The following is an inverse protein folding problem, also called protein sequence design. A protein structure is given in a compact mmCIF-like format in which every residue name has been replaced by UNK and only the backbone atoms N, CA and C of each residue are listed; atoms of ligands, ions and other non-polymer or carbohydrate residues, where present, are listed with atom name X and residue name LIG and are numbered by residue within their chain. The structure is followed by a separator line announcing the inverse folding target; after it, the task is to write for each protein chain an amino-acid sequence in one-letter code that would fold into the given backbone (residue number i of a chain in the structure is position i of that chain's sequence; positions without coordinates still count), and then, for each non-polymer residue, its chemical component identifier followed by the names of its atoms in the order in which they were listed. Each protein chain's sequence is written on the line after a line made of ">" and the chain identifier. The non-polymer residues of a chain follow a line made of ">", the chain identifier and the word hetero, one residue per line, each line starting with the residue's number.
data_IF_470090545113
#
_entry.id   IF_470090545113
#
_cell.length_a   1.000
_cell.length_b   1.000
_cell.length_c   1.000
_cell.angle_alpha   90.00
_cell.angle_beta   90.00
_cell.angle_gamma   90.00
#
_symmetry.space_group_name_H-M   'P 1'
#
loop_
_entity.id
_entity.type
_entity.pdbx_description
1 polymer ?
#
# COMPACT_ATOMS: atom_id res chain seq x y z
N UNK A 1 -40.45 -17.83 3.89
CA UNK A 1 -40.15 -16.59 3.43
C UNK A 1 -38.62 -16.12 3.65
N UNK A 2 -38.89 -15.74 5.44
CA UNK A 2 -37.70 -15.24 5.78
C UNK A 2 -36.11 -15.89 5.58
N UNK A 3 -36.15 -17.46 5.77
CA UNK A 3 -35.28 -18.27 5.85
C UNK A 3 -34.36 -17.86 4.01
N UNK A 4 -35.20 -18.44 3.53
CA UNK A 4 -34.58 -18.09 1.69
C UNK A 4 -34.18 -16.36 1.86
N UNK A 5 -35.01 -15.75 2.31
CA UNK A 5 -34.26 -14.35 2.30
C UNK A 5 -32.54 -14.47 2.81
N UNK A 6 -32.84 -14.55 4.31
CA UNK A 6 -31.81 -14.92 4.62
C UNK A 6 -30.15 -15.65 4.13
N UNK A 7 -30.53 -16.48 3.43
CA UNK A 7 -29.95 -17.73 2.71
C UNK A 7 -29.14 -16.78 1.80
N UNK A 8 -30.16 -16.32 1.27
CA UNK A 8 -29.57 -15.44 -0.05
C UNK A 8 -28.67 -13.83 0.02
N UNK A 9 -28.92 -13.43 1.66
CA UNK A 9 -28.44 -12.23 1.99
C UNK A 9 -26.69 -12.85 1.92
N UNK A 10 -26.69 -14.19 3.26
CA UNK A 10 -25.44 -14.72 3.70
C UNK A 10 -24.47 -15.34 2.28
N UNK A 11 -25.56 -15.78 1.13
CA UNK A 11 -24.28 -15.94 -0.14
C UNK A 11 -24.00 -14.91 -0.64
N UNK A 12 -25.21 -14.10 -0.60
CA UNK A 12 -24.20 -12.38 -1.20
C UNK A 12 -23.23 -12.00 -0.43
N UNK A 13 -23.21 -11.67 0.64
CA UNK A 13 -22.04 -11.45 1.54
C UNK A 13 -20.83 -12.20 1.11
N UNK A 14 -21.09 -13.78 1.35
CA UNK A 14 -19.77 -14.91 0.70
C UNK A 14 -19.33 -14.34 -0.69
N UNK A 15 -20.45 -14.28 -1.49
CA UNK A 15 -19.55 -13.42 -2.99
C UNK A 15 -18.72 -12.23 -2.43
N UNK A 16 -19.14 -11.40 -2.17
CA UNK A 16 -18.29 -9.93 -2.07
C UNK A 16 -17.34 -10.69 -0.83
N UNK A 17 -17.21 -10.84 -0.20
CA UNK A 17 -15.86 -11.20 0.71
C UNK A 17 -15.15 -12.17 -0.01
N UNK A 18 -15.15 -12.74 -1.10
CA UNK A 18 -14.66 -13.55 -1.98
C UNK A 18 -13.85 -12.71 -2.90
N UNK A 19 -14.78 -11.59 -3.51
CA UNK A 19 -14.06 -10.84 -4.12
C UNK A 19 -13.24 -10.06 -3.73
N UNK A 20 -13.47 -9.77 -2.14
CA UNK A 20 -12.31 -8.81 -1.50
C UNK A 20 -11.11 -9.76 -1.35
N UNK A 21 -11.22 -11.10 -1.27
CA UNK A 21 -9.75 -11.94 -0.97
C UNK A 21 -9.14 -11.86 -2.39
N UNK A 22 -9.66 -11.81 -3.16
CA UNK A 22 -9.12 -11.26 -4.72
C UNK A 22 -7.95 -10.21 -4.89
N UNK A 23 -9.47 -9.33 -4.43
CA UNK A 23 -9.06 -7.90 -4.49
C UNK A 23 -7.72 -7.53 -3.36
N UNK A 24 -7.52 -7.84 -2.53
CA UNK A 24 -6.73 -7.71 -1.80
C UNK A 24 -4.84 -8.74 -1.59
N UNK A 25 -5.77 -10.17 -2.64
CA UNK A 25 -4.78 -10.81 -2.72
C UNK A 25 -3.70 -9.87 -4.19
N UNK A 26 -4.74 -9.28 -5.24
CA UNK A 26 -3.55 -8.46 -6.27
C UNK A 26 -2.82 -7.39 -5.39
N UNK A 27 -3.49 -6.65 -4.33
CA UNK A 27 -3.28 -5.43 -3.39
C UNK A 27 -1.49 -6.02 -2.97
N UNK A 28 -1.65 -7.17 -2.70
CA UNK A 28 -0.61 -7.95 -2.35
C UNK A 28 0.46 -8.05 -3.03
N UNK A 29 0.38 -8.39 -4.28
CA UNK A 29 1.51 -8.34 -5.15
C UNK A 29 1.70 -7.53 -5.62
N UNK A 30 1.18 -6.34 -5.65
CA UNK A 30 1.19 -4.75 -6.34
C UNK A 30 2.04 -4.68 -5.35
N UNK A 31 2.40 -4.78 -3.95
CA UNK A 31 2.93 -4.47 -3.03
C UNK A 31 5.01 -4.71 -3.05
N UNK A 32 4.62 -6.09 -3.47
CA UNK A 32 5.68 -6.72 -3.12
C UNK A 32 6.23 -6.28 -4.70
N UNK A 33 5.87 -5.97 -5.97
CA UNK A 33 6.39 -5.12 -6.90
C UNK A 33 6.74 -3.45 -6.43
N UNK A 34 6.58 -3.10 -5.85
CA UNK A 34 6.62 -1.32 -5.65
C UNK A 34 7.81 -1.64 -4.40
N UNK A 35 8.16 -2.66 -3.69
CA UNK A 35 9.32 -2.73 -2.78
C UNK A 35 10.57 -2.93 -4.38
N UNK A 36 10.32 -3.58 -5.45
CA UNK A 36 11.12 -4.16 -6.38
C UNK A 36 11.88 -2.42 -7.08
N UNK A 37 10.56 -2.33 -7.46
CA UNK A 37 10.44 -0.74 -7.90
C UNK A 37 11.09 0.35 -7.29
N UNK A 38 11.31 0.43 -6.01
CA UNK A 38 12.07 1.05 -5.32
C UNK A 38 13.18 0.96 -5.04
N UNK A 39 13.71 -0.78 -4.79
CA UNK A 39 15.02 -0.82 -5.04
C UNK A 39 15.75 -0.65 -6.21
N UNK A 40 14.93 -0.44 -7.32
CA UNK A 40 15.65 0.20 -8.56
C UNK A 40 15.64 1.54 -9.14
N UNK A 41 14.79 2.31 -8.16
CA UNK A 41 14.90 3.27 -8.45
C UNK A 41 13.73 3.70 -9.22
N UNK A 42 12.62 3.10 -10.00
CA UNK A 42 11.97 3.06 -11.64
C UNK A 42 10.64 3.62 -10.60
N UNK A 43 10.59 5.01 -10.95
CA UNK A 43 9.79 5.79 -10.83
C UNK A 43 8.54 4.91 -12.13
N UNK A 44 7.89 4.80 -12.94
CA UNK A 44 7.72 4.28 -13.24
C UNK A 44 6.30 3.05 -13.02
N UNK A 45 7.38 2.09 -12.60
CA UNK A 45 6.71 1.23 -11.82
C UNK A 45 6.07 1.55 -10.62
N UNK A 46 6.32 2.49 -9.78
CA UNK A 46 6.16 2.77 -8.91
C UNK A 46 4.63 3.86 -8.52
N UNK A 47 4.87 4.27 -9.72
CA UNK A 47 3.33 5.28 -10.19
C UNK A 47 1.88 3.85 -10.67
N UNK A 48 2.60 3.08 -11.60
CA UNK A 48 1.92 2.63 -12.07
C UNK A 48 1.05 1.35 -10.64
N UNK A 49 2.42 0.57 -10.05
CA UNK A 49 1.64 0.31 -8.51
C UNK A 49 0.72 0.97 -7.49
N UNK A 50 1.09 1.88 -7.41
CA UNK A 50 0.46 3.17 -6.76
C UNK A 50 -0.93 3.20 -7.49
N UNK A 51 -1.13 3.40 -8.80
CA UNK A 51 -2.24 3.59 -9.36
C UNK A 51 -3.40 2.39 -9.31
N UNK A 52 -2.96 1.50 -9.73
CA UNK A 52 -3.51 0.27 -9.40
C UNK A 52 -4.13 -0.10 -8.11
N UNK A 53 -3.27 0.00 -6.84
CA UNK A 53 -3.89 -0.20 -5.61
C UNK A 53 -4.71 1.21 -5.26
N UNK A 54 -5.23 2.01 -5.56
CA UNK A 54 -5.88 3.12 -5.80
C UNK A 54 -7.32 2.65 -6.18
N UNK A 55 -7.06 1.76 -7.59
CA UNK A 55 -8.34 1.21 -8.22
C UNK A 55 -8.85 0.23 -7.17
N UNK A 56 -7.87 -0.84 -6.91
CA UNK A 56 -8.74 -1.68 -6.14
C UNK A 56 -8.88 -1.51 -4.61
N UNK A 57 -8.07 0.16 -4.03
CA UNK A 57 -9.22 0.75 -2.71
C UNK A 57 -11.00 0.87 -2.54
N UNK A 58 -10.82 1.44 -3.81
CA UNK A 58 -12.25 1.48 -4.59
C UNK A 58 -13.17 0.78 -4.68
N UNK A 59 -12.22 0.16 -5.69
CA UNK A 59 -13.55 -1.25 -5.41
C UNK A 59 -14.16 -1.91 -4.56
N UNK A 60 -12.93 -2.09 -3.19
CA UNK A 60 -12.71 -2.69 -1.90
C UNK A 60 -14.23 -1.69 -1.39
N UNK A 61 -14.05 0.08 -1.29
CA UNK A 61 -14.98 0.19 -0.96
C UNK A 61 -16.17 0.17 -1.15
N UNK A 62 -16.37 0.24 -2.48
CA UNK A 62 -17.80 -0.01 -3.32
C UNK A 62 -18.59 -1.49 -2.67
N UNK A 63 -17.63 -2.34 -2.69
CA UNK A 63 -18.40 -3.88 -2.13
C UNK A 63 -19.00 -3.61 -0.83
N UNK A 64 -18.12 -2.94 0.89
CA UNK A 64 -18.18 -2.47 1.51
C UNK A 64 -19.79 -1.50 1.51
N UNK A 65 -20.08 -0.76 0.76
CA UNK A 65 -20.98 0.16 0.96
C UNK A 65 -22.20 -0.64 0.15
N UNK A 66 -22.10 -1.51 -0.82
CA UNK A 66 -23.13 -2.19 -1.06
C UNK A 66 -23.39 -3.64 -0.60
N UNK A 67 -22.12 -3.86 0.90
CA UNK A 67 -22.45 -4.86 1.13
C UNK A 67 -23.22 -4.60 3.00
N UNK A 68 -23.11 -3.21 3.46
CA UNK A 68 -24.03 -2.38 4.16
C UNK A 68 -25.16 -2.86 4.71
N UNK A 69 -26.45 -2.53 3.65
CA UNK A 69 -27.64 -2.46 4.08
C UNK A 69 -27.83 -4.60 4.18
N UNK A 70 -27.01 -4.81 3.16
CA UNK A 70 -27.14 -6.89 3.20
C UNK A 70 -26.66 -6.87 5.20
N UNK A 71 -26.00 -6.66 5.68
CA UNK A 71 -25.12 -6.48 7.23
C UNK A 71 -26.35 -6.69 7.65
N UNK A 72 -26.73 -5.06 7.83
CA UNK A 72 -28.00 -4.73 8.17
C UNK A 72 -29.12 -5.33 8.59
N UNK A 73 -29.42 -5.81 7.72
CA UNK A 73 -30.58 -6.83 7.37
C UNK A 73 -30.28 -8.00 8.31
N UNK A 74 -29.16 -8.76 7.99
CA UNK A 74 -29.10 -10.21 8.51
C UNK A 74 -28.81 -9.82 10.12
N UNK A 75 -28.23 -8.48 10.84
CA UNK A 75 -28.62 -8.31 12.17
C UNK A 75 -29.62 -8.38 12.64
N UNK A 76 -30.46 -7.76 11.87
CA UNK A 76 -32.26 -7.01 12.51
C UNK A 76 -32.52 -9.03 11.98
N UNK A 77 -33.01 -9.42 11.21
CA UNK A 77 -33.30 -11.07 10.94
C UNK A 77 -32.68 -11.42 12.17
N UNK A 78 -31.39 -11.74 12.76
CA UNK A 78 -31.26 -12.72 13.61
C UNK A 78 -31.07 -11.99 15.18
N UNK A 79 -31.64 -10.88 14.84
CA UNK A 79 -31.59 -9.71 16.26
C UNK A 79 -30.08 -9.82 17.03
N UNK A 80 -29.16 -9.98 16.27
CA UNK A 80 -27.91 -9.08 16.53
C UNK A 80 -27.59 -7.99 16.51
N UNK A 81 -26.55 -7.59 17.92
CA UNK A 81 -26.73 -5.90 18.06
C UNK A 81 -25.38 -5.58 16.79
N UNK A 82 -24.49 -6.58 16.32
CA UNK A 82 -23.14 -6.53 15.85
C UNK A 82 -23.15 -7.14 15.06
N UNK A 83 -22.91 -7.33 13.77
CA UNK A 83 -22.41 -8.06 12.53
C UNK A 83 -21.34 -8.94 12.90
N UNK A 84 -20.90 -10.05 13.24
CA UNK A 84 -20.03 -10.96 14.01
C UNK A 84 -20.51 -12.71 13.01
N UNK A 85 -19.32 -12.85 12.33
CA UNK A 85 -19.77 -14.03 11.21
C UNK A 85 -19.25 -15.16 12.10
N UNK A 86 -18.32 -15.43 13.47
CA UNK A 86 -18.47 -16.23 14.67
C UNK A 86 -19.38 -16.34 15.15
N UNK A 87 -20.73 -15.68 15.39
CA UNK A 87 -22.27 -15.23 15.85
C UNK A 87 -22.97 -16.34 14.73
N UNK A 88 -22.98 -15.82 13.51
CA UNK A 88 -23.48 -15.97 12.03
C UNK A 88 -23.52 -17.40 12.14
N UNK A 89 -22.14 -18.35 11.77
CA UNK A 89 -21.82 -19.64 11.70
C UNK A 89 -22.34 -20.22 12.59
N UNK A 90 -22.58 -20.23 13.91
CA UNK A 90 -23.54 -20.95 14.79
C UNK A 90 -25.05 -20.51 14.69
N UNK A 91 -25.54 -19.88 13.97
CA UNK A 91 -27.15 -20.36 13.85
C UNK A 91 -27.64 -20.57 12.45
N UNK A 92 -26.43 -20.10 11.66
CA UNK A 92 -26.80 -20.85 10.11
C UNK A 92 -25.81 -21.37 9.50
N UNK A 93 -26.25 -22.35 8.75
CA UNK A 93 -25.60 -23.87 8.65
C UNK A 93 -25.59 -23.62 6.89
N UNK A 94 -25.24 -22.72 6.57
CA UNK A 94 -25.68 -23.15 4.85
C UNK A 94 -24.20 -22.71 4.16
N UNK A 95 -24.18 -23.47 3.25
CA UNK A 95 -23.07 -23.21 2.18
C UNK A 95 -22.39 -21.74 2.11
N UNK A 96 -23.35 -20.81 2.01
CA UNK A 96 -22.94 -19.41 1.94
C UNK A 96 -21.99 -18.99 3.54
N UNK A 97 -22.71 -19.83 4.80
CA UNK A 97 -22.16 -19.20 5.77
C UNK A 97 -20.61 -19.74 5.84
N UNK A 98 -20.15 -20.68 5.40
CA UNK A 98 -18.91 -21.61 5.29
C UNK A 98 -18.29 -20.80 4.69
N UNK A 99 -17.96 -20.79 3.74
CA UNK A 99 -17.60 -19.98 2.31
C UNK A 99 -17.29 -18.42 2.81
N UNK A 100 -18.02 -17.54 3.16
CA UNK A 100 -17.87 -16.39 3.72
C UNK A 100 -17.18 -16.62 5.45
N UNK A 101 -17.21 -17.77 6.29
CA UNK A 101 -16.22 -17.89 7.22
C UNK A 101 -14.91 -18.05 6.22
N UNK A 102 -14.80 -18.90 5.43
CA UNK A 102 -13.44 -19.31 5.08
C UNK A 102 -12.56 -18.02 4.07
N UNK A 103 -13.35 -17.00 3.79
CA UNK A 103 -13.31 -15.78 2.80
C UNK A 103 -12.58 -14.74 3.93
N UNK A 104 -13.58 -14.62 4.79
CA UNK A 104 -12.18 -14.01 6.53
C UNK A 104 -11.53 -14.61 6.93
N UNK A 105 -11.17 -15.77 7.05
CA UNK A 105 -9.95 -16.54 7.54
C UNK A 105 -8.90 -16.08 6.45
N UNK A 106 -9.39 -16.44 5.26
CA UNK A 106 -7.93 -15.72 4.22
C UNK A 106 -7.97 -14.42 4.21
N UNK A 107 -8.62 -13.27 4.54
CA UNK A 107 -8.52 -11.74 4.57
C UNK A 107 -7.82 -11.48 5.71
N UNK A 108 -7.87 -12.47 7.26
CA UNK A 108 -6.99 -12.48 8.16
C UNK A 108 -5.66 -13.06 8.14
N UNK A 109 -4.74 -13.54 7.15
CA UNK A 109 -3.74 -14.00 6.53
C UNK A 109 -3.20 -12.87 5.98
N UNK A 110 -4.14 -11.97 4.87
CA UNK A 110 -3.63 -11.65 3.68
C UNK A 110 -3.25 -9.96 4.50
N UNK A 111 -4.71 -9.65 5.23
CA UNK A 111 -4.34 -8.07 5.44
C UNK A 111 -2.73 -7.47 6.39
N UNK A 112 -2.73 -8.47 7.52
CA UNK A 112 -1.13 -8.37 8.22
C UNK A 112 -0.51 -8.28 6.84
N UNK A 113 -0.13 -8.96 6.03
CA UNK A 113 1.26 -9.52 5.32
C UNK A 113 1.42 -8.15 4.29
N UNK A 114 0.01 -7.77 3.90
CA UNK A 114 -0.12 -6.09 3.23
C UNK A 114 0.90 -5.13 4.17
N UNK A 115 0.19 -5.42 5.30
CA UNK A 115 0.76 -4.25 6.27
C UNK A 115 2.15 -4.45 6.72
N UNK A 116 2.74 -5.26 6.45
CA UNK A 116 4.15 -6.12 7.05
C UNK A 116 5.19 -5.40 5.88
N UNK A 117 4.60 -5.65 4.50
CA UNK A 117 5.26 -5.69 3.40
C UNK A 117 4.97 -3.62 3.22
N UNK A 118 3.94 -3.65 3.59
CA UNK A 118 4.00 -1.92 3.18
C UNK A 118 4.66 -0.86 4.34
N UNK A 119 5.16 -1.78 5.88
CA UNK A 119 6.05 -0.77 6.72
C UNK A 119 7.37 -1.57 6.14
N UNK A 120 8.14 -2.42 5.41
CA UNK A 120 9.21 -2.74 5.04
C UNK A 120 9.31 -2.02 3.88
N UNK A 121 8.45 -1.52 2.97
CA UNK A 121 8.49 -0.14 1.66
C UNK A 121 8.73 0.58 2.29
N UNK A 122 8.41 1.54 3.52
CA UNK A 122 8.70 2.63 3.68
C UNK A 122 10.08 2.74 4.28
N UNK A 123 10.25 1.51 5.06
CA UNK A 123 11.69 1.55 5.59
C UNK A 123 12.49 1.82 4.29
N UNK A 124 12.35 0.82 3.32
CA UNK A 124 13.35 0.68 1.99
C UNK A 124 13.20 2.10 1.36
N UNK A 125 12.41 2.90 0.93
CA UNK A 125 11.85 4.21 1.05
C UNK A 125 13.12 5.32 1.15
N UNK A 126 13.15 4.96 2.73
CA UNK A 126 13.78 6.50 3.70
C UNK A 126 15.45 5.78 3.55
N UNK A 127 15.42 4.35 3.63
CA UNK A 127 16.90 4.36 3.29
C UNK A 127 17.55 4.62 1.60
N UNK A 128 16.66 4.51 0.76
CA UNK A 128 17.28 5.00 -0.63
C UNK A 128 17.33 6.51 -0.38
N UNK A 129 16.65 6.98 0.13
CA UNK A 129 16.87 8.62 0.41
C UNK A 129 17.64 8.90 1.14
N UNK A 130 18.12 8.67 1.82
CA UNK A 130 18.99 8.70 2.88
C UNK A 130 21.22 8.49 2.11
N UNK A 131 20.62 7.20 1.16
CA UNK A 131 21.70 7.19 0.07
C UNK A 131 22.00 8.21 -0.99
N UNK A 132 20.55 8.35 -1.63
CA UNK A 132 20.71 9.63 -2.51
C UNK A 132 21.68 11.09 -1.90
N UNK A 133 20.56 11.19 -0.38
CA UNK A 133 21.33 12.81 0.04
C UNK A 133 22.71 12.29 0.60
N UNK A 134 23.60 11.49 0.71
CA UNK A 134 24.88 11.24 1.00
C UNK A 134 25.72 11.65 -0.67
N UNK A 135 25.52 10.95 -1.12
CA UNK A 135 25.85 10.69 -2.49
C UNK A 135 25.70 12.34 -3.45
N UNK A 136 24.55 12.81 -3.30
CA UNK A 136 24.24 14.86 -3.33
C UNK A 136 25.63 15.46 -3.03
N UNK A 137 25.86 14.90 -1.68
CA UNK A 137 26.67 15.84 -0.78
C UNK A 137 28.27 15.40 -1.09
N UNK A 138 28.36 14.43 -1.62
CA UNK A 138 29.69 13.92 -2.35
C UNK A 138 29.96 14.47 -3.72
N UNK A 139 28.82 14.76 -4.28
CA UNK A 139 28.91 15.22 -5.76
C UNK A 139 29.13 16.80 -5.34
N UNK A 140 28.51 17.60 -4.41
CA UNK A 140 28.76 18.90 -4.29
C UNK A 140 29.85 19.08 -3.48
N UNK A 141 30.87 18.06 -2.68
CA UNK A 141 32.09 18.43 -2.23
C UNK A 141 32.85 18.34 -3.43
N UNK A 142 32.77 17.30 -4.11
CA UNK A 142 33.71 17.63 -5.34
C UNK A 142 33.32 18.55 -6.61
N UNK A 143 32.60 19.07 -6.64
CA UNK A 143 32.58 20.02 -7.43
C UNK A 143 32.87 21.27 -7.14
N UNK A 144 33.03 21.63 -5.19
CA UNK A 144 33.45 22.47 -4.92
C UNK A 144 35.04 22.47 -4.85
N UNK A 145 35.82 21.61 -4.20
CA UNK A 145 36.94 20.86 -4.41
C UNK A 145 37.53 21.35 -6.12
N UNK A 146 36.66 20.93 -7.10
CA UNK A 146 37.64 21.07 -8.46
C UNK A 146 37.65 22.63 -8.91
N UNK A 147 36.25 23.57 -8.04
CA UNK A 147 35.90 25.11 -8.27
C UNK A 147 37.21 25.78 -7.95
N UNK A 148 37.52 25.21 -6.52
CA UNK A 148 38.69 25.51 -6.08
C UNK A 148 40.24 25.52 -6.21
N UNK A 149 40.28 24.18 -6.79
CA UNK A 149 41.31 23.95 -7.66
C UNK A 149 41.61 24.60 -9.07
N UNK A 150 40.52 24.69 -9.59
CA UNK A 150 40.58 25.85 -10.81
C UNK A 150 40.66 27.42 -10.48
N UNK A 151 40.66 27.63 -9.60
CA UNK A 151 40.82 29.26 -9.11
C UNK A 151 41.82 29.74 -8.36
N UNK A 152 42.76 28.19 -7.58
CA UNK A 152 43.67 28.55 -7.47
C UNK A 152 44.67 28.99 -8.81
N UNK A 153 44.45 27.92 -9.50
CA UNK A 153 45.25 28.00 -10.82
C UNK A 153 45.23 29.16 -11.60
N UNK A 154 44.20 29.82 -11.76
CA UNK A 154 44.57 31.21 -11.95
C UNK A 154 45.71 31.93 -11.63
N UNK A 155 46.50 32.54 -12.71
CA UNK A 155 47.55 33.59 -12.44
C UNK A 155 47.03 35.11 -11.73
N UNK A 156 47.06 34.91 -10.57
CA UNK A 156 47.15 36.41 -9.85
C UNK A 156 48.40 37.18 -10.63
N UNK A 157 47.41 37.73 -11.90
CA UNK A 157 48.05 38.57 -12.07
C UNK A 157 49.27 39.78 -11.98
N UNK A 158 49.72 40.16 -12.04
CA UNK A 158 50.97 40.92 -11.03
C UNK A 158 50.40 41.99 -10.84
N UNK A 159 50.35 41.94 -9.24
CA UNK A 159 50.38 43.42 -8.23
C UNK A 159 51.43 43.97 -8.60
N UNK A 160 51.20 44.97 -9.40
CA UNK A 160 51.92 46.16 -9.78
C UNK A 160 51.97 46.97 -8.45
N UNK A 161 53.55 46.82 -7.91
CA UNK A 161 54.37 47.30 -7.01
C UNK A 161 54.08 48.79 -7.38
N UNK A 162 53.28 49.57 -7.58
CA UNK A 162 53.79 51.09 -7.52
C UNK A 162 54.51 51.87 -6.06
N UNK A 163 55.61 51.39 -5.91
CA UNK A 163 57.20 52.09 -5.54
C UNK A 163 57.24 52.92 -6.77
N UNK A 164 56.40 54.48 -6.56
CA UNK A 164 57.26 55.64 -6.73
C UNK A 164 56.96 56.61 -5.64
N UNK A 165 57.81 56.73 -4.36
CA UNK A 165 58.68 57.88 -4.98
C UNK A 165 58.37 59.43 -4.92
#
# INVERSE_FOLDING_TARGET
>A
MKVKHLNNNVDFLADNYEKQVALYTEMLKQAEVMIEAIKEGSEEKMKGTFARRQELMKEIDRINSDSKAVIDDVCETLHFKEFKVSKLVKVVHTPGSERLFAAIGKLSEILPEIQKIDTEMERTAYEQIIKLKADMKLIRNSKNVRNAYYQAEQPTGPELLDKKK
#
